data_IF_965780184383
#
_entry.id   IF_965780184383
#
_cell.length_a   1.000
_cell.length_b   1.000
_cell.length_c   1.000
_cell.angle_alpha   90.00
_cell.angle_beta   90.00
_cell.angle_gamma   90.00
#
_symmetry.space_group_name_H-M   'P 1'
#
loop_
_entity.id
_entity.type
_entity.pdbx_description
1 polymer ?
#
# COMPACT_ATOMS: atom_id res chain seq x y z
N UNK A 1 -20.35 3.81 66.56
CA UNK A 1 -19.88 4.98 66.11
C UNK A 1 -20.16 4.91 64.90
N UNK A 2 -21.09 5.60 63.80
CA UNK A 2 -21.68 5.84 62.43
C UNK A 2 -20.99 6.84 62.11
N UNK A 3 -19.39 6.84 61.48
CA UNK A 3 -19.12 8.44 60.88
C UNK A 3 -17.96 7.97 59.65
N UNK A 4 -18.00 8.04 58.50
CA UNK A 4 -16.97 8.13 57.61
C UNK A 4 -17.19 7.76 56.12
N UNK A 5 -18.63 8.18 55.38
CA UNK A 5 -19.10 7.73 54.48
C UNK A 5 -19.35 9.00 53.23
N UNK A 6 -20.16 9.70 53.78
CA UNK A 6 -20.45 10.62 53.20
C UNK A 6 -19.72 11.89 52.46
N UNK A 7 -18.59 11.90 53.05
CA UNK A 7 -17.64 12.88 52.19
C UNK A 7 -16.66 12.89 51.01
N UNK A 8 -17.02 11.32 50.72
CA UNK A 8 -16.60 11.04 49.51
C UNK A 8 -17.44 11.58 47.75
N UNK A 9 -19.09 10.85 48.20
CA UNK A 9 -19.66 10.67 47.34
C UNK A 9 -19.76 12.50 46.99
N UNK A 10 -20.09 13.40 47.97
CA UNK A 10 -19.79 15.15 47.55
C UNK A 10 -19.16 15.25 46.70
N UNK A 11 -17.69 15.46 46.88
CA UNK A 11 -16.36 15.40 46.09
C UNK A 11 -16.54 14.88 44.25
N UNK A 12 -17.27 13.78 44.32
CA UNK A 12 -17.23 12.81 43.41
C UNK A 12 -18.52 13.11 42.47
N UNK A 13 -19.25 13.88 43.09
CA UNK A 13 -20.70 14.50 42.43
C UNK A 13 -19.81 16.09 41.79
N UNK A 14 -19.45 16.31 43.06
CA UNK A 14 -19.18 17.61 42.54
C UNK A 14 -18.09 17.77 41.00
N UNK A 15 -17.51 16.61 41.04
CA UNK A 15 -16.14 17.11 39.71
C UNK A 15 -17.02 16.63 38.53
N UNK A 16 -18.22 15.50 38.34
CA UNK A 16 -19.07 15.02 38.12
C UNK A 16 -19.88 16.68 37.32
N UNK A 17 -20.62 17.60 38.38
CA UNK A 17 -20.87 19.05 38.13
C UNK A 17 -19.96 19.34 37.26
N UNK A 18 -18.70 19.87 37.21
CA UNK A 18 -17.87 20.79 37.16
C UNK A 18 -17.12 19.95 35.07
N UNK A 19 -17.54 18.55 35.43
CA UNK A 19 -17.07 18.08 33.98
C UNK A 19 -18.02 18.47 33.05
N UNK A 20 -19.81 18.02 33.35
CA UNK A 20 -20.93 18.72 32.55
C UNK A 20 -20.61 20.16 32.33
N UNK A 21 -20.39 21.08 33.62
CA UNK A 21 -20.22 22.29 32.95
C UNK A 21 -19.08 22.80 31.87
N UNK A 22 -18.33 21.73 31.92
CA UNK A 22 -17.19 22.15 30.60
C UNK A 22 -17.29 21.77 29.65
N UNK A 23 -18.43 20.59 29.42
CA UNK A 23 -19.11 20.33 28.47
C UNK A 23 -20.44 20.82 27.67
N UNK A 24 -21.03 21.80 28.71
CA UNK A 24 -22.22 22.37 28.27
C UNK A 24 -23.11 21.59 28.67
N UNK A 25 -23.47 20.59 29.06
CA UNK A 25 -24.32 19.50 29.43
C UNK A 25 -25.16 19.74 30.98
N UNK A 26 -24.89 20.76 31.56
CA UNK A 26 -25.59 21.33 32.21
C UNK A 26 -26.79 22.04 32.37
N UNK A 27 -28.17 22.00 33.18
CA UNK A 27 -29.24 22.49 32.88
C UNK A 27 -29.15 24.16 33.06
N UNK A 28 -30.18 24.98 33.11
CA UNK A 28 -29.95 26.59 32.83
C UNK A 28 -29.98 26.72 34.64
N UNK A 29 -30.72 25.88 35.01
CA UNK A 29 -30.77 26.02 36.69
C UNK A 29 -29.51 25.66 37.26
N UNK A 30 -29.16 24.42 37.20
CA UNK A 30 -27.50 23.93 37.42
C UNK A 30 -26.28 24.41 37.46
N UNK A 31 -26.83 24.94 36.55
CA UNK A 31 -25.43 26.35 35.72
C UNK A 31 -25.32 27.56 36.65
N UNK A 32 -26.59 27.94 37.38
CA UNK A 32 -26.51 29.17 38.12
C UNK A 32 -26.25 28.60 39.60
N UNK A 33 -26.52 27.60 40.15
CA UNK A 33 -26.22 27.06 41.05
C UNK A 33 -24.83 26.84 41.65
N UNK A 34 -24.48 26.21 40.17
CA UNK A 34 -22.93 26.00 39.99
C UNK A 34 -22.27 27.46 40.32
N UNK A 35 -22.32 28.18 39.53
CA UNK A 35 -21.39 29.31 38.96
C UNK A 35 -21.82 30.12 40.72
N UNK A 36 -22.97 30.38 41.43
CA UNK A 36 -22.95 30.94 42.83
C UNK A 36 -22.27 29.84 43.68
N UNK A 37 -21.74 28.66 43.34
CA UNK A 37 -20.95 27.74 44.83
C UNK A 37 -19.68 28.13 43.89
N UNK A 38 -18.95 28.22 42.41
CA UNK A 38 -18.00 28.71 42.32
C UNK A 38 -17.43 30.48 42.72
N UNK A 39 -18.59 31.11 42.89
CA UNK A 39 -18.19 32.26 43.11
C UNK A 39 -17.49 32.62 45.08
N UNK A 40 -18.23 31.75 45.46
CA UNK A 40 -18.02 31.41 47.27
C UNK A 40 -16.94 30.97 46.93
N UNK A 41 -16.49 29.81 46.54
CA UNK A 41 -15.56 28.82 46.96
C UNK A 41 -14.60 29.29 46.01
N UNK A 42 -13.20 29.37 46.66
CA UNK A 42 -12.01 29.63 45.72
C UNK A 42 -10.92 27.66 45.56
N UNK A 43 -11.27 27.18 45.93
CA UNK A 43 -11.05 25.95 45.73
C UNK A 43 -11.44 25.52 45.22
N UNK A 44 -12.73 25.74 44.40
CA UNK A 44 -13.28 25.14 43.65
C UNK A 44 -13.11 25.56 42.30
N UNK A 45 -13.03 26.85 41.62
CA UNK A 45 -12.60 27.87 41.15
C UNK A 45 -11.00 27.50 40.78
N UNK A 46 -9.99 27.18 41.76
CA UNK A 46 -8.67 26.58 41.33
C UNK A 46 -8.90 25.01 40.59
N UNK A 47 -9.87 24.33 40.83
CA UNK A 47 -10.02 23.08 40.53
C UNK A 47 -10.83 23.01 39.31
N UNK A 48 -11.42 23.88 39.04
CA UNK A 48 -12.12 23.87 37.30
C UNK A 48 -10.95 24.88 36.64
N UNK A 49 -10.17 25.58 36.66
CA UNK A 49 -8.98 26.23 36.33
C UNK A 49 -8.20 25.22 35.92
N UNK A 50 -8.04 24.23 36.67
CA UNK A 50 -7.23 22.74 36.27
C UNK A 50 -7.88 22.11 35.13
N UNK A 51 -8.55 21.74 35.37
CA UNK A 51 -9.46 20.60 34.31
C UNK A 51 -9.73 21.35 33.02
N UNK A 52 -9.95 23.10 32.76
CA UNK A 52 -9.88 23.79 31.76
C UNK A 52 -8.53 23.73 30.97
N UNK A 53 -7.45 23.50 31.94
CA UNK A 53 -6.16 23.73 31.03
C UNK A 53 -5.89 22.54 30.69
N UNK A 54 -5.99 21.54 31.42
CA UNK A 54 -6.09 19.89 31.32
C UNK A 54 -6.70 19.68 29.49
N UNK A 55 -8.00 19.99 29.17
CA UNK A 55 -8.75 20.22 28.20
C UNK A 55 -8.14 21.08 27.46
N UNK A 56 -7.27 22.43 27.14
CA UNK A 56 -7.05 23.26 26.31
C UNK A 56 -5.29 22.06 26.03
N UNK A 57 -4.96 21.37 26.82
CA UNK A 57 -3.93 20.35 26.10
C UNK A 57 -4.37 19.55 25.57
N UNK A 58 -5.15 18.94 25.75
CA UNK A 58 -6.19 17.61 24.64
C UNK A 58 -6.31 18.75 23.28
N UNK A 59 -6.70 19.85 23.34
CA UNK A 59 -6.81 20.55 21.98
C UNK A 59 -5.81 20.93 21.28
N UNK A 60 -4.59 20.87 21.80
CA UNK A 60 -3.22 20.84 21.53
C UNK A 60 -2.56 20.18 21.19
N UNK A 61 -3.08 18.75 21.39
CA UNK A 61 -2.20 17.76 20.48
C UNK A 61 -2.01 18.03 18.88
N UNK A 62 -1.19 17.30 18.35
CA UNK A 62 -1.31 17.61 17.34
C UNK A 62 -1.57 16.30 16.28
N UNK A 63 -2.92 17.45 15.88
CA UNK A 63 -3.89 16.49 14.46
C UNK A 63 -3.45 16.22 13.40
N UNK A 64 -3.12 14.68 13.68
CA UNK A 64 -2.03 14.17 12.53
C UNK A 64 -3.59 14.58 11.10
N UNK A 65 -2.59 15.32 10.04
CA UNK A 65 -3.53 15.31 8.75
C UNK A 65 -3.58 13.78 8.50
N UNK A 66 -4.59 12.75 8.32
CA UNK A 66 -5.11 11.83 8.07
C UNK A 66 -4.88 11.80 6.33
N UNK A 67 -3.40 11.07 6.06
CA UNK A 67 -3.73 11.02 4.50
C UNK A 67 -4.26 10.69 3.72
N UNK A 68 -4.94 11.36 2.42
CA UNK A 68 -5.82 10.40 1.39
C UNK A 68 -5.94 9.14 1.33
N UNK A 69 -5.10 8.62 1.76
CA UNK A 69 -4.65 7.19 1.84
C UNK A 69 -5.56 6.20 2.83
N UNK A 70 -6.31 6.73 3.77
CA UNK A 70 -6.82 6.45 5.04
C UNK A 70 -8.40 6.65 4.51
N UNK A 71 -8.49 7.82 3.92
CA UNK A 71 -9.84 8.06 3.12
C UNK A 71 -10.58 6.94 2.24
N UNK A 72 -9.30 6.95 1.54
CA UNK A 72 -9.57 5.50 0.38
C UNK A 72 -10.14 4.45 0.72
N UNK A 73 -9.09 3.96 2.23
CA UNK A 73 -8.83 2.61 3.05
C UNK A 73 -10.39 2.04 2.90
N UNK A 74 -11.16 3.57 3.86
CA UNK A 74 -12.01 3.57 4.60
C UNK A 74 -13.28 3.06 3.30
N UNK A 75 -13.28 4.03 2.26
CA UNK A 75 -14.36 4.01 1.24
C UNK A 75 -14.05 2.13 0.71
N UNK A 76 -12.96 2.04 0.10
CA UNK A 76 -12.58 0.43 0.01
C UNK A 76 -13.50 -0.37 1.03
N UNK A 77 -13.17 -0.11 2.42
CA UNK A 77 -13.27 -1.31 3.56
C UNK A 77 -15.50 -1.40 3.20
N UNK A 78 -15.61 0.19 3.27
CA UNK A 78 -17.43 0.24 2.68
C UNK A 78 -17.80 -0.78 1.87
N UNK A 79 -17.05 -0.56 0.71
CA UNK A 79 -17.20 -1.13 -0.50
C UNK A 79 -17.08 -2.61 -0.37
N UNK A 80 -16.56 -3.08 -0.02
CA UNK A 80 -16.13 -4.62 0.28
C UNK A 80 -17.56 -4.92 0.98
N UNK A 81 -17.69 -3.79 2.63
CA UNK A 81 -19.30 -4.62 3.30
C UNK A 81 -20.24 -4.38 2.57
N UNK A 82 -20.65 -3.25 1.50
CA UNK A 82 -21.70 -3.42 0.61
C UNK A 82 -21.90 -4.26 -0.09
N UNK A 83 -21.06 -5.05 -0.65
CA UNK A 83 -21.20 -6.18 -1.55
C UNK A 83 -21.23 -7.77 -0.53
N UNK A 84 -21.43 -7.54 0.20
CA UNK A 84 -21.22 -8.86 1.77
C UNK A 84 -22.62 -8.91 2.12
N UNK A 85 -23.59 -8.09 1.78
CA UNK A 85 -25.01 -8.09 2.89
C UNK A 85 -26.01 -8.31 2.18
N UNK A 86 -25.87 -9.06 1.40
CA UNK A 86 -26.87 -9.71 0.64
C UNK A 86 -26.72 -11.03 0.44
N UNK A 87 -27.13 -11.71 2.21
CA UNK A 87 -27.56 -13.18 2.05
C UNK A 87 -27.72 -13.33 4.00
N UNK A 88 -29.29 -14.13 3.76
CA UNK A 88 -29.91 -14.52 4.74
C UNK A 88 -30.48 -13.56 5.87
N UNK A 89 -32.10 -13.81 5.87
CA UNK A 89 -33.08 -14.06 7.22
C UNK A 89 -32.40 -15.46 7.35
N UNK A 90 -32.91 -15.69 8.87
CA UNK A 90 -33.64 -16.51 9.17
C UNK A 90 -33.82 -16.72 10.56
N UNK A 91 -34.23 -16.83 12.02
CA UNK A 91 -34.77 -17.57 12.90
C UNK A 91 -34.24 -17.92 14.08
N UNK A 92 -34.46 -17.71 15.21
CA UNK A 92 -35.27 -18.33 16.31
C UNK A 92 -34.97 -17.72 17.67
N UNK A 93 -36.37 -17.00 18.03
CA UNK A 93 -36.74 -17.10 19.69
C UNK A 93 -36.40 -18.12 20.29
N UNK A 94 -36.42 -17.56 21.77
CA UNK A 94 -36.92 -18.29 23.02
C UNK A 94 -37.00 -17.22 24.24
N UNK A 95 -38.15 -17.38 24.60
CA UNK A 95 -38.28 -16.55 26.39
C UNK A 95 -38.01 -17.21 27.21
N UNK A 96 -38.27 -17.20 28.37
CA UNK A 96 -38.94 -16.22 29.92
C UNK A 96 -38.95 -17.29 30.92
N UNK A 97 -38.74 -16.19 32.12
CA UNK A 97 -39.09 -15.91 33.43
C UNK A 97 -38.60 -17.20 34.26
N UNK A 98 -38.33 -17.72 35.32
CA UNK A 98 -38.93 -17.62 36.06
C UNK A 98 -38.01 -18.15 37.70
N UNK A 99 -37.50 -17.96 38.66
CA UNK A 99 -37.90 -18.02 40.44
C UNK A 99 -37.05 -18.89 40.56
N UNK A 100 -36.42 -18.76 41.93
CA UNK A 100 -35.39 -19.15 42.81
C UNK A 100 -35.21 -21.13 43.21
N UNK A 101 -34.61 -21.70 44.20
CA UNK A 101 -33.90 -20.57 45.47
C UNK A 101 -32.38 -19.99 45.97
N UNK A 102 -32.22 -19.03 45.42
CA UNK A 102 -30.66 -18.22 45.25
C UNK A 102 -29.64 -18.88 45.96
N UNK A 103 -30.20 -18.80 47.74
CA UNK A 103 -28.75 -19.15 48.60
C UNK A 103 -28.03 -20.45 48.41
N UNK A 104 -28.42 -21.08 48.31
CA UNK A 104 -28.14 -22.90 48.07
C UNK A 104 -26.98 -22.96 46.62
N UNK A 105 -27.54 -22.03 45.55
CA UNK A 105 -27.28 -22.17 44.21
C UNK A 105 -25.66 -20.90 44.73
N UNK A 106 -25.57 -20.15 45.44
CA UNK A 106 -24.25 -19.56 45.41
C UNK A 106 -22.77 -20.60 46.41
N UNK A 107 -23.25 -21.36 46.88
CA UNK A 107 -22.12 -22.18 47.64
C UNK A 107 -21.69 -23.22 46.69
N UNK A 108 -22.99 -23.66 45.61
CA UNK A 108 -23.10 -24.53 44.77
C UNK A 108 -22.01 -24.14 43.82
N UNK A 109 -22.46 -23.39 43.48
CA UNK A 109 -21.79 -22.51 42.01
C UNK A 109 -20.50 -21.83 42.80
N UNK A 110 -20.18 -21.71 43.85
CA UNK A 110 -18.72 -21.48 44.06
C UNK A 110 -17.68 -22.15 44.01
N UNK A 111 -18.24 -23.61 44.33
CA UNK A 111 -17.49 -25.32 44.14
C UNK A 111 -17.19 -25.14 43.16
N UNK A 112 -18.78 -24.88 42.03
CA UNK A 112 -18.53 -25.46 40.65
C UNK A 112 -17.61 -24.43 40.09
N UNK A 113 -17.82 -23.29 39.92
CA UNK A 113 -16.86 -22.54 39.60
C UNK A 113 -15.41 -22.45 39.99
N UNK A 114 -15.17 -22.60 40.78
CA UNK A 114 -14.06 -23.46 41.15
C UNK A 114 -13.62 -24.86 40.36
N UNK A 115 -13.86 -25.60 40.51
CA UNK A 115 -13.99 -27.22 39.69
C UNK A 115 -14.49 -26.96 38.24
N UNK A 116 -15.07 -26.18 38.08
CA UNK A 116 -15.42 -25.67 36.45
C UNK A 116 -14.37 -24.91 35.36
N UNK A 117 -14.20 -23.51 36.58
CA UNK A 117 -12.58 -23.07 36.35
C UNK A 117 -10.99 -23.92 36.44
N UNK A 118 -11.40 -24.63 37.16
CA UNK A 118 -10.01 -25.81 36.94
C UNK A 118 -10.05 -26.49 35.79
N UNK A 119 -11.25 -27.00 35.97
CA UNK A 119 -11.69 -27.93 34.89
C UNK A 119 -11.75 -27.21 33.04
N UNK A 120 -12.44 -26.15 33.45
CA UNK A 120 -12.41 -25.20 32.08
C UNK A 120 -10.90 -24.68 31.61
N UNK A 121 -10.09 -24.05 32.50
CA UNK A 121 -8.74 -24.03 32.47
C UNK A 121 -7.83 -25.35 32.33
N UNK A 122 -8.13 -26.84 32.81
CA UNK A 122 -7.53 -27.91 32.31
C UNK A 122 -8.51 -28.57 30.98
N UNK A 123 -9.48 -28.23 30.84
CA UNK A 123 -10.17 -28.86 29.29
C UNK A 123 -9.74 -27.66 28.55
N UNK A 124 -9.90 -26.32 28.61
CA UNK A 124 -9.58 -25.85 27.58
C UNK A 124 -8.24 -25.54 26.95
N UNK A 125 -6.95 -26.18 28.23
CA UNK A 125 -5.83 -26.02 28.03
C UNK A 125 -5.58 -27.90 27.45
N UNK A 126 -6.12 -28.47 27.70
CA UNK A 126 -6.13 -30.29 27.34
C UNK A 126 -7.17 -30.83 26.04
N UNK A 127 -8.11 -29.62 25.80
CA UNK A 127 -9.10 -30.60 25.15
C UNK A 127 -9.97 -29.75 23.87
N UNK A 128 -9.61 -28.21 24.58
CA UNK A 128 -9.81 -27.18 23.80
C UNK A 128 -8.61 -27.46 22.09
N UNK A 129 -9.09 -27.14 20.95
CA UNK A 129 -8.10 -27.60 19.90
C UNK A 129 -7.40 -26.21 19.35
N UNK A 130 -6.68 -25.61 20.93
CA UNK A 130 -6.39 -24.25 20.14
C UNK A 130 -4.94 -24.70 20.49
N UNK A 131 -4.13 -25.63 20.54
CA UNK A 131 -2.74 -25.91 20.43
C UNK A 131 -2.90 -26.01 18.68
N UNK A 132 -3.65 -26.78 18.66
CA UNK A 132 -4.24 -27.38 16.88
C UNK A 132 -4.18 -25.95 16.14
N UNK A 133 -5.05 -24.91 16.90
CA UNK A 133 -5.36 -23.29 15.77
C UNK A 133 -3.94 -22.53 16.01
N UNK A 134 -3.00 -22.75 17.29
CA UNK A 134 -1.76 -22.10 17.23
C UNK A 134 -0.82 -22.92 16.10
N UNK A 135 -0.72 -24.52 16.28
CA UNK A 135 0.11 -25.11 15.12
C UNK A 135 -0.81 -25.08 13.71
N UNK A 136 -1.76 -24.82 13.45
CA UNK A 136 -2.70 -24.80 11.88
C UNK A 136 -2.38 -23.30 11.77
N UNK A 137 -2.25 -22.15 12.99
CA UNK A 137 -2.50 -20.98 12.45
C UNK A 137 -0.58 -20.67 11.57
N UNK A 138 0.19 -21.10 12.64
CA UNK A 138 1.66 -21.26 11.85
C UNK A 138 1.72 -22.29 10.77
N UNK A 139 0.75 -23.39 10.71
CA UNK A 139 1.15 -24.22 9.57
C UNK A 139 0.74 -23.68 8.34
N UNK A 140 -0.52 -22.73 8.53
CA UNK A 140 -1.08 -21.68 7.59
C UNK A 140 -0.06 -20.98 6.89
N UNK A 141 0.31 -20.06 7.60
CA UNK A 141 1.53 -19.21 7.44
C UNK A 141 2.48 -19.56 6.30
N UNK A 142 3.34 -20.79 7.37
CA UNK A 142 4.19 -21.50 6.00
C UNK A 142 3.71 -22.23 5.30
N UNK A 143 2.75 -22.80 5.18
CA UNK A 143 2.16 -23.31 3.74
C UNK A 143 2.23 -22.20 2.80
N UNK A 144 1.54 -20.88 3.49
CA UNK A 144 0.93 -20.12 2.39
C UNK A 144 1.97 -18.80 2.43
N UNK A 145 3.11 -19.14 2.96
CA UNK A 145 4.16 -17.77 3.26
C UNK A 145 4.32 -17.05 1.94
N UNK A 146 4.47 -17.38 0.68
CA UNK A 146 4.40 -16.59 -0.62
C UNK A 146 3.22 -15.80 -1.01
N UNK A 147 2.08 -16.29 -0.86
CA UNK A 147 0.74 -15.43 -0.80
C UNK A 147 0.78 -14.70 -0.05
N UNK A 148 1.57 -14.70 1.26
CA UNK A 148 1.07 -13.43 2.39
C UNK A 148 1.87 -12.65 2.67
N UNK A 149 3.44 -13.10 1.39
CA UNK A 149 4.26 -11.58 1.31
C UNK A 149 3.66 -10.86 0.53
N UNK A 150 3.19 -11.22 -0.66
CA UNK A 150 2.00 -10.49 -2.02
C UNK A 150 0.66 -10.05 -1.58
N UNK A 151 0.42 -10.67 -0.13
CA UNK A 151 -1.68 -10.63 -0.15
C UNK A 151 -1.97 -9.49 -0.61
N UNK A 152 -1.62 -8.13 -0.46
CA UNK A 152 -1.93 -6.75 -0.81
C UNK A 152 -2.03 -6.95 -2.34
N UNK A 153 -1.57 -7.45 -3.13
CA UNK A 153 -1.18 -7.73 -4.93
C UNK A 153 -2.55 -8.78 -5.11
N UNK A 154 -2.86 -9.82 -4.17
CA UNK A 154 -3.82 -10.24 -4.47
C UNK A 154 -5.10 -10.03 -4.61
N UNK A 155 -4.71 -8.90 -3.35
CA UNK A 155 -6.56 -8.59 -3.28
C UNK A 155 -7.22 -7.49 -4.13
N UNK A 156 -6.36 -7.31 -4.90
CA UNK A 156 -6.45 -5.97 -6.51
C UNK A 156 -7.18 -6.73 -7.45
N UNK A 157 -7.15 -8.43 -7.82
CA UNK A 157 -7.36 -9.20 -8.34
C UNK A 157 -8.59 -9.91 -8.45
N UNK A 158 -9.07 -10.24 -9.28
CA UNK A 158 -10.40 -11.35 -9.52
C UNK A 158 -10.62 -12.57 -9.39
N UNK A 159 -9.51 -12.72 -10.67
CA UNK A 159 -9.47 -13.95 -11.28
C UNK A 159 -8.18 -14.41 -12.26
N UNK A 160 -7.60 -15.40 -12.66
CA UNK A 160 -7.00 -15.39 -13.69
C UNK A 160 -7.22 -14.74 -15.08
N UNK A 161 -8.36 -15.33 -15.39
CA UNK A 161 -8.54 -14.86 -16.56
C UNK A 161 -8.94 -13.23 -16.84
N UNK A 162 -9.04 -12.21 -15.89
CA UNK A 162 -8.72 -11.09 -15.24
C UNK A 162 -7.10 -10.53 -15.88
N UNK A 163 -6.13 -11.41 -15.17
CA UNK A 163 -4.88 -11.09 -15.63
C UNK A 163 -4.51 -11.81 -16.75
N UNK A 164 -5.28 -12.67 -17.74
CA UNK A 164 -4.92 -13.10 -18.94
C UNK A 164 -5.64 -12.01 -19.88
N UNK A 165 -6.10 -11.34 -19.53
CA UNK A 165 -6.83 -10.14 -20.38
C UNK A 165 -6.39 -8.80 -20.07
N UNK A 166 -6.07 -8.71 -18.74
CA UNK A 166 -5.39 -7.49 -18.99
C UNK A 166 -3.65 -7.59 -19.55
N UNK A 167 -3.09 -8.64 -19.60
CA UNK A 167 -1.95 -9.24 -20.13
C UNK A 167 -1.95 -8.75 -21.99
N UNK A 168 -2.83 -9.06 -22.65
CA UNK A 168 -3.78 -8.81 -23.73
C UNK A 168 -3.34 -7.77 -23.82
N UNK A 169 -3.63 -6.50 -23.52
CA UNK A 169 -3.56 -5.01 -23.61
C UNK A 169 -1.71 -4.87 -23.50
N UNK A 170 -1.15 -3.84 -24.71
CA UNK A 170 -0.23 -3.91 -24.91
C UNK A 170 0.79 -2.86 -24.14
N UNK A 171 -0.02 -1.95 -23.16
CA UNK A 171 0.27 -1.22 -21.66
C UNK A 171 0.89 -2.51 -21.00
N UNK A 172 0.61 -3.34 -20.74
CA UNK A 172 0.80 -4.62 -18.99
C UNK A 172 1.35 -5.89 -20.25
N UNK A 173 1.54 -6.21 -21.17
CA UNK A 173 2.43 -6.84 -22.19
C UNK A 173 3.97 -5.93 -22.23
N UNK A 174 3.98 -5.38 -22.93
CA UNK A 174 5.11 -4.30 -22.72
C UNK A 174 6.07 -3.97 -21.21
N UNK A 175 5.27 -4.43 -20.56
CA UNK A 175 6.08 -3.62 -19.32
C UNK A 175 6.43 -5.21 -18.07
N UNK A 176 5.59 -5.94 -18.83
CA UNK A 176 5.92 -7.60 -18.05
C UNK A 176 7.15 -7.95 -18.72
N UNK A 177 7.53 -7.69 -19.59
CA UNK A 177 9.19 -8.24 -20.76
C UNK A 177 9.98 -7.45 -19.90
N UNK A 178 9.54 -6.14 -19.88
CA UNK A 178 10.70 -5.91 -18.80
C UNK A 178 11.21 -5.58 -17.54
N UNK A 179 9.72 -6.00 -16.94
CA UNK A 179 9.67 -6.35 -14.90
C UNK A 179 10.78 -7.56 -14.71
N UNK A 180 11.20 -7.26 -13.43
CA UNK A 180 12.03 -8.34 -13.03
C UNK A 180 11.24 -9.40 -12.49
N UNK A 181 11.93 -10.53 -12.58
CA UNK A 181 11.39 -11.60 -12.20
C UNK A 181 10.53 -11.89 -10.82
N UNK A 182 9.33 -12.22 -10.81
CA UNK A 182 8.47 -12.28 -9.54
C UNK A 182 9.00 -12.94 -8.38
N UNK A 183 9.22 -12.17 -7.24
CA UNK A 183 9.68 -13.28 -6.29
C UNK A 183 8.88 -14.59 -5.81
N UNK A 184 7.62 -14.45 -6.41
CA UNK A 184 5.90 -15.48 -6.23
C UNK A 184 6.43 -16.59 -6.78
N UNK A 185 7.08 -16.70 -7.93
CA UNK A 185 7.79 -17.78 -8.56
C UNK A 185 8.98 -18.58 -8.12
N UNK A 186 10.11 -18.14 -8.08
CA UNK A 186 11.42 -18.57 -6.96
C UNK A 186 10.63 -19.12 -6.04
N UNK A 187 9.52 -18.90 -5.41
CA UNK A 187 9.50 -18.90 -3.70
C UNK A 187 8.40 -20.39 -4.05
N UNK A 188 7.21 -20.23 -4.44
CA UNK A 188 6.20 -20.90 -4.91
C UNK A 188 6.67 -22.33 -4.68
N UNK A 189 7.96 -22.43 -5.20
CA UNK A 189 8.94 -24.00 -5.00
C UNK A 189 9.36 -24.15 -3.76
N UNK A 190 9.61 -23.61 -2.70
CA UNK A 190 10.23 -24.20 -1.33
C UNK A 190 9.34 -24.79 -0.64
N UNK A 191 10.00 -25.64 0.23
CA UNK A 191 9.76 -26.95 1.01
C UNK A 191 8.93 -25.96 2.19
N UNK A 192 8.15 -26.59 3.14
CA UNK A 192 7.98 -25.60 4.04
C UNK A 192 9.14 -25.41 5.56
N UNK A 193 10.34 -26.30 5.20
CA UNK A 193 11.39 -26.12 6.37
C UNK A 193 12.21 -24.83 5.56
N UNK A 194 12.07 -24.63 4.24
CA UNK A 194 12.89 -23.15 3.31
C UNK A 194 11.81 -22.29 3.76
N UNK A 195 10.76 -22.16 3.80
CA UNK A 195 9.40 -20.94 4.40
C UNK A 195 9.62 -20.86 5.61
N UNK A 196 10.14 -21.56 6.37
CA UNK A 196 10.75 -21.77 8.34
C UNK A 196 11.87 -21.00 8.24
N UNK A 197 12.79 -21.16 7.32
CA UNK A 197 14.30 -21.19 7.82
C UNK A 197 14.52 -19.08 6.80
N UNK A 198 13.50 -18.88 6.35
CA UNK A 198 13.20 -17.62 5.32
C UNK A 198 12.31 -16.94 6.85
N UNK A 199 11.39 -17.35 6.99
CA UNK A 199 10.93 -16.55 8.38
C UNK A 199 11.70 -16.78 9.41
N UNK A 200 12.70 -16.86 9.74
CA UNK A 200 14.04 -17.14 11.07
C UNK A 200 14.59 -15.69 10.28
N UNK A 201 15.24 -15.99 9.06
CA UNK A 201 16.02 -15.05 8.62
C UNK A 201 15.77 -13.92 8.12
N UNK A 202 13.91 -13.48 7.93
CA UNK A 202 13.74 -12.40 8.18
C UNK A 202 13.97 -11.27 9.02
N UNK A 203 14.01 -9.90 8.84
CA UNK A 203 14.26 -8.71 9.59
C UNK A 203 12.93 -8.26 10.22
N UNK A 204 12.57 -7.75 11.57
CA UNK A 204 11.45 -6.85 12.48
C UNK A 204 10.61 -6.46 11.35
N UNK A 205 10.75 -5.78 10.59
CA UNK A 205 9.62 -4.84 9.60
C UNK A 205 9.35 -6.12 8.53
N UNK A 206 10.21 -7.00 7.53
CA UNK A 206 9.48 -8.12 7.08
C UNK A 206 8.58 -8.78 7.55
N UNK A 207 8.65 -8.96 9.52
CA UNK A 207 7.97 -10.17 10.25
C UNK A 207 6.28 -9.43 9.97
N UNK A 208 7.14 -8.14 10.39
CA UNK A 208 5.60 -7.39 11.12
C UNK A 208 4.80 -6.78 9.80
N UNK A 209 5.24 -7.04 8.38
CA UNK A 209 4.47 -7.06 7.16
C UNK A 209 3.77 -8.31 7.16
N UNK A 210 4.70 -9.33 7.02
CA UNK A 210 3.40 -10.74 6.76
C UNK A 210 2.64 -11.14 8.14
N UNK A 211 3.05 -10.57 9.03
CA UNK A 211 2.34 -10.52 10.65
C UNK A 211 0.60 -9.94 10.01
N UNK A 212 1.12 -8.48 9.48
CA UNK A 212 -0.34 -7.85 8.87
C UNK A 212 -0.71 -8.35 8.23
N UNK A 213 -0.50 -8.18 6.61
CA UNK A 213 -0.54 -9.56 5.55
C UNK A 213 -1.53 -10.69 6.42
N UNK A 214 -1.20 -11.44 7.04
CA UNK A 214 -1.73 -12.66 7.42
C UNK A 214 -3.16 -12.33 8.48
N UNK A 215 -3.14 -10.90 9.47
CA UNK A 215 -3.74 -10.50 10.13
C UNK A 215 -5.01 -9.92 9.26
N UNK A 216 -4.36 -9.33 8.29
CA UNK A 216 -5.49 -9.10 7.12
C UNK A 216 -6.53 -10.12 6.34
N UNK A 217 -5.60 -10.85 6.03
CA UNK A 217 -6.45 -12.36 5.32
C UNK A 217 -7.48 -12.98 6.51
N UNK A 218 -7.07 -13.14 7.71
CA UNK A 218 -7.64 -13.64 8.77
C UNK A 218 -9.19 -13.14 8.86
N UNK A 219 -9.16 -11.65 8.57
CA UNK A 219 -10.09 -10.78 8.58
C UNK A 219 -11.18 -10.97 7.71
N UNK A 220 -10.77 -11.49 6.41
CA UNK A 220 -11.81 -11.68 5.40
C UNK A 220 -12.94 -12.45 5.48
N UNK A 221 -13.90 -12.53 5.19
CA UNK A 221 -14.87 -13.32 4.84
C UNK A 221 -14.74 -15.16 4.15
N UNK A 222 -14.93 -15.68 5.08
CA UNK A 222 -14.31 -17.07 4.62
C UNK A 222 -14.60 -17.58 2.91
N UNK A 223 -15.88 -16.91 2.45
CA UNK A 223 -15.82 -17.24 1.04
C UNK A 223 -14.35 -16.84 -0.04
N UNK A 224 -13.71 -15.36 0.79
CA UNK A 224 -13.19 -14.26 0.12
C UNK A 224 -11.69 -14.89 0.17
N UNK A 225 -11.41 -15.69 1.12
CA UNK A 225 -10.22 -16.16 2.08
C UNK A 225 -10.35 -17.56 0.81
N UNK A 226 -10.78 -18.30 0.64
CA UNK A 226 -10.67 -19.43 -0.40
C UNK A 226 -10.94 -19.12 -1.63
N UNK A 227 -11.09 -17.56 -2.27
CA UNK A 227 -11.34 -17.01 -3.82
C UNK A 227 -9.74 -16.99 -3.84
N UNK A 228 -9.13 -16.46 -2.65
CA UNK A 228 -7.42 -15.95 -2.74
C UNK A 228 -6.89 -16.69 -2.62
N UNK A 229 -6.89 -17.73 -2.05
CA UNK A 229 -5.99 -19.16 -1.76
C UNK A 229 -6.37 -19.78 -3.26
N UNK A 230 -7.27 -20.01 -3.90
CA UNK A 230 -7.58 -20.56 -5.13
C UNK A 230 -7.10 -19.98 -6.20
N UNK A 231 -7.10 -18.82 -6.39
CA UNK A 231 -6.34 -17.68 -7.38
C UNK A 231 -4.68 -18.21 -7.37
N UNK A 232 -4.51 -18.42 -5.94
CA UNK A 232 -2.68 -18.24 -5.89
C UNK A 232 -2.79 -19.58 -6.54
N UNK A 233 -3.32 -21.07 -5.82
CA UNK A 233 -2.85 -22.47 -6.25
C UNK A 233 -3.30 -22.34 -8.10
N UNK A 234 -4.21 -21.68 -8.84
CA UNK A 234 -4.25 -21.53 -10.30
C UNK A 234 -3.04 -20.97 -10.63
N UNK A 235 -2.75 -20.29 -10.22
CA UNK A 235 -1.77 -19.22 -10.62
C UNK A 235 -0.24 -19.93 -10.90
N UNK A 236 -0.38 -20.86 -9.75
CA UNK A 236 0.97 -21.55 -9.96
C UNK A 236 1.02 -22.81 -10.28
N UNK A 237 -0.25 -23.40 -10.65
CA UNK A 237 -0.46 -24.22 -11.69
C UNK A 237 -0.44 -23.93 -13.40
N UNK A 238 -0.44 -22.73 -13.62
CA UNK A 238 -0.79 -22.29 -14.83
C UNK A 238 0.62 -22.29 -15.65
N UNK A 239 0.81 -22.49 -17.13
CA UNK A 239 1.67 -22.88 -17.88
C UNK A 239 2.55 -21.69 -18.10
N UNK A 240 1.99 -20.64 -17.51
CA UNK A 240 2.08 -19.12 -18.06
C UNK A 240 2.34 -18.27 -16.36
N UNK A 241 2.70 -19.49 -15.19
CA UNK A 241 2.89 -18.85 -14.19
C UNK A 241 3.59 -17.20 -14.50
N UNK A 242 5.04 -17.50 -14.78
CA UNK A 242 5.79 -16.66 -14.99
C UNK A 242 5.64 -15.37 -15.01
N UNK A 243 4.61 -15.27 -16.73
CA UNK A 243 4.33 -13.95 -17.23
C UNK A 243 2.80 -13.19 -16.41
N UNK A 244 2.09 -14.16 -15.91
CA UNK A 244 0.82 -13.94 -15.08
C UNK A 244 1.31 -13.32 -13.59
N UNK A 245 2.66 -13.92 -13.11
CA UNK A 245 2.71 -13.56 -11.20
C UNK A 245 3.30 -11.60 -12.27
N UNK A 246 3.67 -11.47 -13.44
CA UNK A 246 4.68 -10.46 -14.06
C UNK A 246 3.71 -9.40 -14.09
N UNK A 247 2.05 -10.13 -14.16
CA UNK A 247 1.17 -9.14 -14.69
C UNK A 247 0.88 -8.76 -13.46
N UNK A 248 0.64 -9.49 -12.52
CA UNK A 248 -0.27 -9.14 -11.01
C UNK A 248 1.30 -8.12 -10.66
N UNK A 249 1.62 -8.38 -11.04
CA UNK A 249 3.29 -7.39 -9.98
C UNK A 249 2.67 -5.88 -10.84
N UNK A 250 2.67 -5.57 -12.02
CA UNK A 250 2.69 -4.55 -12.91
C UNK A 250 1.06 -4.02 -12.51
N UNK A 251 -0.11 -4.65 -12.69
CA UNK A 251 -0.93 -3.80 -12.34
C UNK A 251 -1.28 -3.72 -10.85
N UNK A 252 -0.87 -4.39 -10.22
CA UNK A 252 -0.57 -3.63 -8.91
C UNK A 252 -0.12 -2.47 -8.27
N UNK A 253 1.51 -2.63 -9.33
CA UNK A 253 2.08 -1.21 -8.79
C UNK A 253 1.30 -0.16 -9.86
N UNK A 254 0.87 -0.09 -11.18
CA UNK A 254 0.15 0.67 -11.69
C UNK A 254 -1.43 1.08 -11.25
N UNK A 255 -2.35 0.22 -10.34
CA UNK A 255 -3.12 0.66 -9.70
C UNK A 255 -2.90 1.76 -8.33
N UNK A 256 -1.46 1.44 -7.50
CA UNK A 256 -1.15 2.49 -6.33
C UNK A 256 -0.94 3.46 -7.30
N UNK A 257 -0.63 4.07 -8.48
CA UNK A 257 0.04 5.35 -9.22
C UNK A 257 -1.72 6.02 -9.68
N UNK A 258 -2.57 5.34 -9.67
CA UNK A 258 -3.91 6.23 -9.69
C UNK A 258 -4.22 7.11 -8.35
N UNK A 259 -5.34 7.73 -9.11
CA UNK A 259 -5.78 9.08 -7.86
C UNK A 259 -7.03 7.47 -7.23
N UNK A 260 -6.96 7.92 -5.96
CA UNK A 260 -7.95 7.28 -4.89
C UNK A 260 -9.49 7.04 -5.45
N UNK A 261 -9.87 8.63 -6.57
CA UNK A 261 -11.48 8.40 -6.95
C UNK A 261 -11.16 7.33 -8.22
N UNK A 262 -10.28 6.60 -8.46
CA UNK A 262 -10.16 5.47 -10.22
C UNK A 262 -10.00 4.46 -9.04
N UNK A 263 -9.20 4.61 -8.12
CA UNK A 263 -9.07 2.95 -7.83
C UNK A 263 -10.59 2.47 -6.83
N UNK A 264 -11.29 3.79 -6.55
CA UNK A 264 -12.75 3.70 -6.03
C UNK A 264 -13.56 2.52 -7.23
N UNK A 265 -13.48 3.49 -8.36
CA UNK A 265 -14.21 3.23 -9.67
C UNK A 265 -14.19 2.24 -9.90
N UNK A 266 -12.53 1.92 -10.26
CA UNK A 266 -12.30 0.29 -10.44
C UNK A 266 -12.49 -0.90 -9.85
N UNK A 267 -12.94 -0.53 -8.55
CA UNK A 267 -12.98 -1.44 -7.53
C UNK A 267 -14.17 -1.75 -7.41
N UNK A 268 -15.73 -0.68 -7.74
CA UNK A 268 -16.50 -1.04 -7.76
C UNK A 268 -17.47 -1.60 -8.99
N UNK A 269 -16.54 -2.07 -9.93
CA UNK A 269 -16.94 -2.05 -11.79
C UNK A 269 -16.84 -3.37 -11.61
N UNK A 270 -17.78 -4.10 -12.13
CA UNK A 270 -17.98 -5.37 -12.51
C UNK A 270 -16.82 -6.28 -13.57
N UNK A 271 -15.73 -7.25 -13.46
CA UNK A 271 -15.26 -8.04 -14.53
C UNK A 271 -15.05 -7.36 -15.43
N UNK A 272 -15.95 -7.23 -16.80
CA UNK A 272 -15.89 -6.92 -17.65
C UNK A 272 -16.09 -5.39 -18.53
N UNK A 273 -16.79 -4.73 -17.43
CA UNK A 273 -16.70 -3.36 -16.96
C UNK A 273 -15.10 -2.68 -16.80
N UNK A 274 -14.57 -3.29 -15.87
CA UNK A 274 -13.07 -3.10 -15.21
C UNK A 274 -11.86 -3.48 -16.20
N UNK A 275 -11.96 -3.95 -17.25
CA UNK A 275 -10.92 -4.39 -18.04
C UNK A 275 -11.19 -3.18 -19.27
N UNK A 276 -12.54 -2.91 -19.42
CA UNK A 276 -13.07 -1.82 -20.06
C UNK A 276 -12.05 -0.80 -19.88
N UNK A 277 -12.63 0.03 -18.45
CA UNK A 277 -12.46 1.08 -18.32
C UNK A 277 -11.05 1.07 -18.17
N UNK A 278 -10.33 -0.05 -17.19
CA UNK A 278 -8.90 0.37 -17.28
C UNK A 278 -7.97 0.19 -18.53
N UNK A 279 -8.29 0.11 -19.88
CA UNK A 279 -8.18 0.30 -21.32
C UNK A 279 -8.60 1.72 -21.44
N UNK A 280 -9.71 2.16 -21.51
CA UNK A 280 -10.19 3.75 -21.70
C UNK A 280 -9.16 4.72 -20.71
N UNK A 281 -8.78 4.10 -19.11
CA UNK A 281 -7.77 5.08 -18.64
C UNK A 281 -6.09 5.33 -18.80
N UNK A 282 -6.08 4.04 -19.72
CA UNK A 282 -4.78 3.81 -20.36
C UNK A 282 -4.51 4.73 -21.33
N UNK A 283 -5.58 4.70 -22.30
CA UNK A 283 -6.18 5.63 -23.56
C UNK A 283 -5.88 7.31 -23.17
N UNK A 284 -6.95 7.32 -22.31
CA UNK A 284 -6.84 8.90 -22.02
C UNK A 284 -5.77 9.34 -21.64
N UNK A 285 -4.85 8.42 -20.60
CA UNK A 285 -3.71 8.86 -20.22
C UNK A 285 -2.73 8.77 -21.72
N UNK A 286 -2.69 7.94 -22.21
CA UNK A 286 -1.90 7.95 -23.51
C UNK A 286 -2.11 9.24 -24.50
N UNK A 287 -3.32 9.66 -24.62
CA UNK A 287 -3.79 10.57 -25.14
C UNK A 287 -3.41 12.09 -24.49
N UNK A 288 -3.01 12.38 -23.64
CA UNK A 288 -2.64 13.67 -23.02
C UNK A 288 -1.18 13.66 -22.94
N UNK A 289 -0.70 12.46 -23.78
CA UNK A 289 0.60 12.27 -23.93
C UNK A 289 1.93 11.46 -22.57
N UNK A 290 2.00 10.69 -22.59
CA UNK A 290 3.49 9.33 -21.65
C UNK A 290 3.51 8.17 -21.61
N UNK A 291 2.68 7.42 -22.79
CA UNK A 291 3.01 6.02 -22.62
C UNK A 291 4.09 5.59 -23.84
N UNK A 292 5.38 5.13 -23.63
CA UNK A 292 6.11 5.18 -24.15
C UNK A 292 6.01 3.48 -24.18
N UNK A 293 6.29 2.18 -25.32
CA UNK A 293 6.13 1.16 -25.43
C UNK A 293 7.79 0.79 -24.81
N UNK A 294 8.15 -0.04 -24.10
CA UNK A 294 9.18 -0.97 -23.66
C UNK A 294 9.87 -0.97 -24.60
N UNK A 295 9.74 -1.55 -25.72
CA UNK A 295 10.62 -1.33 -27.12
C UNK A 295 11.21 -0.47 -27.52
N UNK A 296 10.25 0.60 -27.63
CA UNK A 296 10.40 2.54 -27.94
C UNK A 296 11.74 2.66 -27.20
N UNK A 297 11.61 2.37 -26.01
CA UNK A 297 12.29 3.02 -25.11
C UNK A 297 14.08 2.40 -25.14
N UNK A 298 13.96 1.09 -25.30
CA UNK A 298 15.57 0.18 -25.66
C UNK A 298 15.89 1.10 -26.58
N UNK A 299 15.00 1.17 -27.90
CA UNK A 299 15.57 1.94 -28.98
C UNK A 299 16.09 3.59 -29.07
N UNK A 300 15.31 4.48 -27.99
CA UNK A 300 15.65 5.96 -27.75
C UNK A 300 17.01 5.56 -26.78
N UNK A 301 16.80 4.47 -26.04
CA UNK A 301 18.11 4.70 -25.22
C UNK A 301 19.50 4.09 -25.92
N UNK A 302 19.36 3.43 -26.71
CA UNK A 302 20.30 2.80 -27.60
C UNK A 302 21.00 3.86 -28.47
N UNK A 303 19.93 4.85 -28.98
CA UNK A 303 20.19 5.75 -29.89
C UNK A 303 21.26 6.84 -29.33
N UNK A 304 20.48 7.47 -28.01
CA UNK A 304 21.53 8.48 -27.02
C UNK A 304 22.09 8.04 -26.59
N UNK A 305 22.76 6.25 -26.23
CA UNK A 305 24.47 5.81 -26.22
C UNK A 305 24.91 6.09 -27.33
N UNK A 306 24.34 6.38 -28.32
CA UNK A 306 25.62 5.86 -29.75
C UNK A 306 25.27 7.26 -29.95
N UNK A 307 24.94 8.48 -30.05
CA UNK A 307 25.10 10.01 -29.91
C UNK A 307 26.00 10.46 -29.03
N UNK A 308 25.99 10.23 -28.01
CA UNK A 308 26.97 10.09 -26.77
C UNK A 308 28.16 9.77 -27.29
N UNK A 309 28.59 8.34 -27.80
CA UNK A 309 29.89 8.05 -28.31
C UNK A 309 30.53 8.75 -29.61
N UNK A 310 29.78 8.89 -29.87
CA UNK A 310 30.23 10.21 -31.91
C UNK A 310 30.49 11.40 -31.31
N UNK A 311 29.41 11.87 -30.36
CA UNK A 311 29.67 13.75 -29.69
C UNK A 311 30.74 13.72 -28.61
N UNK A 312 31.59 12.32 -27.98
CA UNK A 312 32.61 12.52 -26.78
C UNK A 312 33.28 13.72 -26.70
N UNK A 313 34.12 13.79 -27.52
CA UNK A 313 35.29 14.76 -27.49
C UNK A 313 34.02 16.38 -27.11
N UNK A 314 33.51 16.70 -27.99
CA UNK A 314 32.45 17.94 -27.69
C UNK A 314 31.89 17.61 -26.59
N UNK A 315 31.12 16.70 -25.73
CA UNK A 315 30.51 16.54 -24.32
C UNK A 315 31.65 16.72 -23.10
N UNK A 316 32.80 16.32 -23.84
CA UNK A 316 33.89 16.23 -22.88
C UNK A 316 34.53 17.72 -22.50
N UNK A 317 34.43 18.42 -23.75
CA UNK A 317 34.96 19.93 -23.69
C UNK A 317 33.77 21.13 -22.36
N UNK A 318 32.89 20.72 -22.24
CA UNK A 318 31.60 21.02 -21.61
C UNK A 318 32.05 20.88 -19.59
N UNK A 319 33.10 20.29 -19.63
CA UNK A 319 33.11 19.11 -18.23
C UNK A 319 34.23 19.60 -17.67
N UNK A 320 34.85 19.49 -16.72
CA UNK A 320 36.30 19.95 -15.86
C UNK A 320 37.14 19.23 -16.37
N UNK A 321 38.43 19.35 -16.81
CA UNK A 321 39.35 18.23 -17.28
C UNK A 321 39.57 17.33 -16.20
N UNK A 322 39.77 17.43 -14.97
CA UNK A 322 39.80 16.36 -13.98
C UNK A 322 38.63 14.98 -14.41
N UNK A 323 37.31 15.91 -14.26
CA UNK A 323 36.86 14.72 -14.56
C UNK A 323 36.28 14.15 -16.16
N UNK A 324 36.63 15.14 -17.17
CA UNK A 324 37.05 14.26 -18.49
C UNK A 324 37.19 13.71 -18.66
N UNK A 325 38.54 13.23 -17.75
CA UNK A 325 39.91 12.43 -17.90
C UNK A 325 39.13 11.43 -17.29
N UNK A 326 38.38 11.39 -16.11
CA UNK A 326 38.12 10.09 -15.24
C UNK A 326 37.31 9.57 -16.37
N UNK A 327 36.31 10.03 -16.78
CA UNK A 327 35.40 9.57 -18.23
C UNK A 327 35.87 8.52 -19.03
N UNK A 328 37.02 9.39 -19.37
CA UNK A 328 37.81 8.46 -20.52
C UNK A 328 38.39 7.47 -20.45
N UNK A 329 39.25 7.13 -19.17
CA UNK A 329 39.28 5.89 -18.40
C UNK A 329 38.44 5.55 -18.43
N UNK A 330 37.19 5.04 -18.44
CA UNK A 330 36.12 3.78 -18.08
C UNK A 330 36.34 3.06 -19.21
N UNK A 331 35.43 1.81 -18.80
CA UNK A 331 35.65 1.02 -19.81
C UNK A 331 34.28 1.43 -20.74
N UNK A 332 34.05 1.08 -21.87
CA UNK A 332 32.71 2.02 -22.98
C UNK A 332 31.44 1.61 -22.78
N UNK A 333 30.80 0.58 -21.72
CA UNK A 333 29.82 0.58 -20.97
C UNK A 333 29.81 1.56 -19.57
N UNK A 334 30.50 1.82 -18.96
CA UNK A 334 30.23 2.95 -17.91
C UNK A 334 30.59 4.43 -18.47
N UNK A 335 31.42 4.47 -19.58
CA UNK A 335 31.72 5.83 -20.59
C UNK A 335 30.52 6.21 -20.88
N UNK A 336 30.03 5.04 -21.91
CA UNK A 336 28.86 5.74 -22.65
C UNK A 336 26.89 5.90 -21.33
N UNK A 337 27.29 5.35 -20.12
CA UNK A 337 26.09 5.86 -19.19
C UNK A 337 26.67 7.09 -18.68
N UNK A 338 27.96 7.27 -18.94
CA UNK A 338 28.57 8.63 -18.07
C UNK A 338 28.04 9.86 -19.36
N UNK A 339 28.54 9.44 -20.41
CA UNK A 339 28.29 10.83 -21.50
C UNK A 339 27.02 10.51 -21.92
N UNK A 340 26.06 9.64 -21.98
CA UNK A 340 24.54 10.06 -21.76
C UNK A 340 24.33 10.87 -20.89
N UNK A 341 24.69 10.67 -19.88
CA UNK A 341 24.01 11.49 -18.57
C UNK A 341 24.37 12.92 -19.21
N UNK A 342 25.82 13.46 -19.57
CA UNK A 342 26.06 14.54 -19.70
C UNK A 342 25.42 14.58 -21.01
N UNK A 343 25.03 14.07 -22.27
CA UNK A 343 24.25 14.92 -23.36
C UNK A 343 23.14 15.17 -22.92
N UNK A 344 22.48 14.46 -22.09
CA UNK A 344 21.08 14.50 -21.59
C UNK A 344 20.60 15.75 -20.58
N UNK A 345 21.67 16.83 -20.18
CA UNK A 345 22.04 17.73 -19.62
C UNK A 345 22.30 18.79 -20.45
N UNK A 346 23.64 18.67 -21.34
CA UNK A 346 23.90 19.52 -22.48
C UNK A 346 22.40 19.74 -23.24
N UNK A 347 21.82 19.22 -23.95
CA UNK A 347 20.66 18.90 -24.81
C UNK A 347 19.79 19.58 -23.73
N UNK A 348 19.67 19.40 -22.33
CA UNK A 348 18.39 20.22 -21.92
C UNK A 348 18.95 21.81 -22.11
N UNK A 349 20.09 22.48 -22.03
CA UNK A 349 20.28 23.69 -21.97
C UNK A 349 20.94 25.02 -23.28
N UNK A 350 21.04 23.45 -24.53
CA UNK A 350 21.11 23.91 -25.71
C UNK A 350 20.76 22.32 -26.70
N UNK A 351 19.95 22.75 -27.24
CA UNK A 351 19.71 21.87 -28.02
C UNK A 351 20.07 21.25 -29.37
N UNK A 352 20.89 22.54 -30.22
CA UNK A 352 21.23 22.72 -31.38
C UNK A 352 22.59 22.19 -30.96
N UNK A 353 23.52 21.81 -29.89
CA UNK A 353 25.11 22.02 -29.91
C UNK A 353 25.61 20.55 -30.76
N UNK A 354 24.77 19.64 -30.76
CA UNK A 354 24.88 18.13 -31.15
C UNK A 354 24.01 17.73 -32.17
N UNK A 355 23.63 18.35 -32.84
CA UNK A 355 22.32 17.95 -34.12
C UNK A 355 23.09 19.10 -35.51
N UNK A 356 24.20 17.94 -36.10
CA UNK A 356 24.46 18.31 -36.99
C UNK A 356 24.00 17.44 -38.07
N UNK A 357 24.12 17.68 -39.49
CA UNK A 357 23.58 17.09 -40.04
C UNK A 357 23.57 15.23 -40.31
N UNK A 358 24.41 14.79 -39.81
CA UNK A 358 24.86 13.83 -39.33
C UNK A 358 23.63 12.88 -39.28
N UNK A 359 23.65 13.89 -37.38
CA UNK A 359 22.83 13.50 -36.31
C UNK A 359 21.20 13.55 -36.63
N UNK A 360 21.11 14.55 -37.46
CA UNK A 360 19.50 14.92 -38.37
C UNK A 360 19.11 13.44 -38.74
N UNK A 361 20.06 12.98 -39.44
CA UNK A 361 19.83 11.42 -40.52
C UNK A 361 19.57 10.50 -39.72
N UNK A 362 20.29 9.72 -38.55
CA UNK A 362 20.73 8.96 -37.67
C UNK A 362 18.99 9.43 -36.92
N UNK A 363 18.77 10.30 -36.39
CA UNK A 363 17.72 10.83 -35.96
C UNK A 363 16.14 10.37 -36.42
N UNK A 364 15.98 10.70 -38.05
CA UNK A 364 15.12 9.54 -38.51
C UNK A 364 15.02 8.35 -38.70
N UNK A 365 16.49 7.89 -38.74
CA UNK A 365 16.42 6.30 -38.89
C UNK A 365 16.18 5.32 -37.57
N UNK A 366 16.02 6.43 -36.77
CA UNK A 366 15.58 6.45 -34.88
C UNK A 366 14.41 6.10 -35.12
N UNK A 367 13.78 7.16 -35.35
CA UNK A 367 12.03 7.73 -35.59
C UNK A 367 11.65 6.50 -36.14
N UNK A 368 11.91 6.37 -37.47
CA UNK A 368 11.27 5.24 -38.51
C UNK A 368 11.20 3.35 -37.84
N UNK A 369 12.00 3.51 -36.43
CA UNK A 369 12.08 1.94 -35.89
C UNK A 369 10.89 2.30 -34.14
N UNK A 370 10.45 3.28 -34.12
CA UNK A 370 10.03 3.32 -33.33
C UNK A 370 8.15 3.08 -33.62
N UNK A 371 7.13 3.04 -32.84
CA UNK A 371 6.10 2.87 -32.65
C UNK A 371 5.36 3.41 -33.88
N UNK A 372 3.96 3.21 -34.46
CA UNK A 372 3.64 4.54 -35.14
C UNK A 372 2.89 5.48 -34.56
N UNK A 373 2.16 4.95 -33.04
CA UNK A 373 1.64 6.00 -31.90
C UNK A 373 2.65 7.25 -31.53
N UNK A 374 4.00 6.79 -31.10
CA UNK A 374 5.09 7.15 -30.87
C UNK A 374 5.35 8.49 -32.12
N UNK A 375 5.79 7.73 -33.54
CA UNK A 375 6.13 8.39 -34.68
C UNK A 375 5.41 9.23 -34.62
N UNK A 376 3.96 9.63 -34.80
CA UNK A 376 3.06 9.88 -34.90
C UNK A 376 2.76 11.23 -33.70
N UNK A 377 3.37 11.23 -32.12
CA UNK A 377 3.65 11.68 -31.31
C UNK A 377 4.87 13.09 -31.58
N UNK A 378 5.56 12.48 -32.07
CA UNK A 378 7.24 13.36 -32.52
C UNK A 378 6.44 14.09 -34.12
N UNK A 379 5.83 13.75 -34.42
CA UNK A 379 5.33 14.69 -35.73
C UNK A 379 4.57 15.74 -35.25
N UNK A 380 3.78 15.85 -34.53
CA UNK A 380 2.65 16.83 -34.10
C UNK A 380 3.67 17.57 -33.19
N UNK A 381 5.00 17.35 -32.69
CA UNK A 381 5.74 18.26 -32.25
C UNK A 381 6.40 19.79 -33.42
N UNK A 382 5.88 21.15 -32.92
CA UNK A 382 5.97 21.77 -33.55
C UNK A 382 7.94 22.00 -34.33
N UNK A 383 8.52 21.76 -33.85
CA UNK A 383 9.72 21.51 -33.97
C UNK A 383 10.47 20.25 -33.68
N UNK A 384 11.89 20.31 -34.08
CA UNK A 384 12.59 19.55 -33.83
C UNK A 384 13.56 19.28 -32.35
N UNK A 385 13.49 20.85 -31.90
CA UNK A 385 13.82 20.81 -30.77
C UNK A 385 13.01 20.36 -29.46
N UNK A 386 11.65 20.27 -29.83
CA UNK A 386 10.65 19.73 -28.69
C UNK A 386 10.23 18.21 -29.05
N UNK A 387 11.05 17.77 -30.24
CA UNK A 387 11.06 16.35 -30.49
C UNK A 387 12.02 15.56 -29.26
N UNK A 388 13.37 16.25 -29.65
CA UNK A 388 14.64 16.31 -28.33
C UNK A 388 14.15 16.24 -27.43
N UNK A 389 13.28 17.21 -26.64
CA UNK A 389 12.64 17.79 -25.14
C UNK A 389 11.91 16.33 -25.26
N UNK A 390 10.86 15.68 -25.75
CA UNK A 390 10.08 14.82 -25.54
C UNK A 390 10.92 13.67 -25.16
N UNK A 391 11.74 13.57 -26.01
CA UNK A 391 12.42 11.92 -26.02
C UNK A 391 13.44 11.85 -24.75
N UNK A 392 14.33 12.94 -23.86
CA UNK A 392 14.94 13.11 -22.96
C UNK A 392 13.84 13.28 -21.43
N UNK A 393 12.65 13.87 -21.65
CA UNK A 393 11.83 13.81 -21.01
C UNK A 393 11.26 12.11 -20.21
N UNK A 394 11.25 11.98 -21.42
CA UNK A 394 11.14 10.24 -21.65
C UNK A 394 11.79 9.02 -21.27
N UNK A 395 13.21 9.40 -21.30
CA UNK A 395 14.39 8.53 -21.02
C UNK A 395 14.00 9.17 -19.34
N UNK A 396 14.46 10.55 -18.91
CA UNK A 396 14.04 10.42 -17.57
C UNK A 396 13.38 9.58 -16.32
N UNK A 397 12.14 9.94 -17.36
CA UNK A 397 11.05 9.36 -16.34
C UNK A 397 10.98 7.80 -16.03
N UNK A 398 11.37 7.08 -17.79
CA UNK A 398 11.99 5.89 -17.02
C UNK A 398 13.31 5.49 -15.69
N UNK A 399 14.28 6.54 -15.84
CA UNK A 399 15.61 6.46 -14.89
C UNK A 399 14.97 6.36 -13.90
N UNK A 400 13.78 7.49 -13.50
CA UNK A 400 13.49 7.69 -12.06
C UNK A 400 12.38 7.06 -11.57
N UNK A 401 11.47 6.10 -12.56
CA UNK A 401 11.13 5.15 -12.15
C UNK A 401 11.71 3.98 -11.66
N UNK A 402 12.98 3.80 -12.50
CA UNK A 402 14.13 2.75 -12.13
C UNK A 402 14.78 2.96 -10.77
N UNK A 403 15.22 4.06 -10.87
CA UNK A 403 15.66 4.66 -9.60
C UNK A 403 14.51 4.52 -7.82
N UNK A 404 13.39 4.81 -7.93
CA UNK A 404 12.41 4.79 -7.15
C UNK A 404 12.39 3.01 -6.62
N UNK A 405 12.32 2.38 -7.80
CA UNK A 405 12.19 0.65 -7.47
C UNK A 405 14.10 0.20 -6.97
N UNK A 406 14.68 0.95 -6.85
CA UNK A 406 15.93 0.30 -6.75
C UNK A 406 16.57 1.33 -4.93
N UNK A 407 16.04 2.42 -4.95
CA UNK A 407 15.85 3.01 -3.55
C UNK A 407 14.93 2.25 -2.52
N UNK A 408 13.80 1.58 -3.07
CA UNK A 408 12.91 1.01 -2.38
C UNK A 408 13.70 -0.71 -2.03
N UNK A 409 14.66 -1.02 -2.47
CA UNK A 409 14.91 -2.06 -2.35
C UNK A 409 16.24 -2.47 -1.16
N UNK A 410 16.95 -0.69 -1.61
CA UNK A 410 18.11 -0.49 -0.73
C UNK A 410 17.58 0.79 0.69
N UNK A 411 17.09 1.34 1.01
CA UNK A 411 16.41 1.81 2.03
C UNK A 411 16.30 0.51 3.43
N UNK A 412 16.52 -1.04 3.03
CA UNK A 412 16.29 -2.11 3.98
C UNK A 412 17.95 -2.49 4.83
N UNK A 413 18.52 -1.40 4.81
CA UNK A 413 19.85 -1.87 6.01
C UNK A 413 20.19 0.17 6.10
N UNK A 414 19.84 0.39 7.47
CA UNK A 414 21.40 1.33 7.98
C UNK A 414 22.08 -0.01 8.38
N UNK A 415 23.42 0.06 7.56
CA UNK A 415 24.82 -0.50 8.36
C UNK A 415 24.72 0.31 10.13
N UNK A 416 24.19 -0.82 11.24
CA UNK A 416 24.82 -0.52 12.70
C UNK A 416 24.88 -2.08 12.75
#
# INVERSE_FOLDING_TARGET
MPENTSFSDDAEQLNEQLSAYIDGELSPEETIVLEQRLAADEKLRKRLAGLKKNWGLLESLPRENVSSRFTASTVEMVAIRATANNSLDTSTAIGWASRNPRWLFILAAALLAGFFGYMATRVITNTSPVNGLIENRNALLIKHLNFLEHFPEYQLTDDIEFLTKLYQMEYFSSRTQVAAYPAIVKQAQDSNEEARTRILGMNSGEKNRVHRNYLGFLQLPEPEQKRLLILHDTLLAAPNTEVLSKVLMTYSRWYQQLDPLEQVEITLRNQHEKIEYIQELILSRAGEAKFIPGKDLIVINRWLEDVALRNEKTILREVDKNRADAISKLNNRDKSRRLVKLLVRILNQNPRLLMNPNERKQYQLMKSSLSESFQQNLDRQPNFERNINLLIETTRRDYRDNRSRNTGLNKRYPKD
#
